data_IF_889987943087
#
_entry.id   IF_889987943087
#
_cell.length_a   1.000
_cell.length_b   1.000
_cell.length_c   1.000
_cell.angle_alpha   90.00
_cell.angle_beta   90.00
_cell.angle_gamma   90.00
#
_symmetry.space_group_name_H-M   'P 1'
#
loop_
_entity.id
_entity.type
_entity.pdbx_description
1 polymer ?
#
# COMPACT_ATOMS: atom_id res chain seq x y z
N UNK A 1 35.03 -0.25 5.27
CA UNK A 1 34.09 -1.17 4.68
C UNK A 1 34.00 -2.09 3.45
N UNK A 2 33.85 -2.73 3.30
CA UNK A 2 34.34 -3.91 2.27
C UNK A 2 33.37 -3.93 1.04
N UNK A 3 33.71 -3.49 -0.36
CA UNK A 3 33.08 -3.58 -1.53
C UNK A 3 31.70 -4.76 -1.62
N UNK A 4 32.30 -5.49 -0.64
CA UNK A 4 31.50 -6.95 -0.92
C UNK A 4 30.24 -6.97 -0.04
N UNK A 5 30.35 -6.09 1.17
CA UNK A 5 29.76 -5.65 2.01
C UNK A 5 28.27 -4.39 1.59
N UNK A 6 29.13 -3.69 1.25
CA UNK A 6 28.08 -2.72 0.52
C UNK A 6 27.50 -3.60 -0.89
N UNK A 7 27.33 -3.87 -1.68
CA UNK A 7 26.92 -4.87 -2.44
C UNK A 7 25.83 -5.75 -2.14
N UNK A 8 25.95 -6.35 -0.84
CA UNK A 8 24.83 -7.34 -0.39
C UNK A 8 24.12 -5.82 0.56
N UNK A 9 24.69 -5.49 0.80
CA UNK A 9 23.41 -4.24 1.77
C UNK A 9 22.71 -3.52 1.22
N UNK A 10 23.32 -3.17 -0.40
CA UNK A 10 22.01 -2.57 -1.69
C UNK A 10 20.90 -3.83 -2.53
N UNK A 11 21.51 -4.73 -2.28
CA UNK A 11 20.77 -5.95 -2.40
C UNK A 11 19.60 -6.08 -1.42
N UNK A 12 19.86 -6.19 -0.16
CA UNK A 12 18.81 -6.40 1.04
C UNK A 12 17.71 -4.84 1.19
N UNK A 13 18.60 -3.82 0.57
CA UNK A 13 17.90 -2.22 0.69
C UNK A 13 16.68 -2.79 -0.96
N UNK A 14 17.37 -2.77 -2.23
CA UNK A 14 15.99 -3.03 -2.98
C UNK A 14 15.48 -4.39 -3.18
N UNK A 15 15.45 -5.47 -1.90
CA UNK A 15 14.40 -6.44 -1.73
C UNK A 15 13.67 -6.21 -1.14
N UNK A 16 13.65 -4.95 0.04
CA UNK A 16 12.92 -4.07 0.83
C UNK A 16 12.27 -3.19 0.38
N UNK A 17 13.36 -2.89 -0.57
CA UNK A 17 12.13 -1.58 -1.48
C UNK A 17 10.67 -2.31 -2.33
N UNK A 18 11.00 -3.35 -3.32
CA UNK A 18 10.31 -4.09 -3.80
C UNK A 18 9.16 -4.74 -2.82
N UNK A 19 9.35 -5.33 -1.52
CA UNK A 19 8.38 -5.93 -1.20
C UNK A 19 7.42 -4.75 -0.42
N UNK A 20 8.13 -3.82 0.01
CA UNK A 20 7.73 -3.10 0.23
C UNK A 20 6.11 -2.22 -0.73
N UNK A 21 6.79 -2.18 -1.62
CA UNK A 21 6.10 -1.54 -3.16
C UNK A 21 4.69 -2.63 -2.61
N UNK A 22 4.87 -4.10 -2.91
CA UNK A 22 3.66 -4.92 -2.87
C UNK A 22 3.10 -5.18 -2.30
N UNK A 23 3.34 -4.69 -1.09
CA UNK A 23 2.30 -4.84 0.30
C UNK A 23 1.30 -3.42 0.36
N UNK A 24 1.77 -2.54 -0.41
CA UNK A 24 1.37 -1.35 -0.34
C UNK A 24 -0.03 -1.34 -1.87
N UNK A 25 0.35 -2.27 -2.63
CA UNK A 25 -0.73 -2.46 -3.76
C UNK A 25 -1.77 -3.50 -3.02
N UNK A 26 -1.55 -4.12 -2.50
CA UNK A 26 -2.38 -5.39 -1.75
C UNK A 26 -3.15 -5.05 -0.36
N UNK A 27 -2.38 -3.98 0.06
CA UNK A 27 -2.85 -3.30 1.22
C UNK A 27 -4.22 -1.74 0.27
N UNK A 28 -3.77 -1.72 -0.77
CA UNK A 28 -4.76 -0.08 -1.25
C UNK A 28 -5.70 -1.38 -2.09
N UNK A 29 -5.40 -2.01 -3.11
CA UNK A 29 -6.46 -3.66 -3.19
C UNK A 29 -7.29 -4.28 -2.10
N UNK A 30 -6.91 -4.27 -0.37
CA UNK A 30 -7.96 -4.53 0.45
C UNK A 30 -8.59 -3.35 0.58
N UNK A 31 -8.55 -2.53 0.68
CA UNK A 31 -8.74 -1.07 1.12
C UNK A 31 -10.17 -0.68 -0.09
N UNK A 32 -9.86 -0.96 -1.42
CA UNK A 32 -11.34 -0.76 -2.40
C UNK A 32 -11.88 -2.06 -1.90
N UNK A 33 -11.51 -3.26 -1.89
CA UNK A 33 -12.53 -4.46 -1.49
C UNK A 33 -13.74 -4.41 -0.33
N UNK A 34 -13.43 -3.20 0.56
CA UNK A 34 -13.76 -3.44 1.87
C UNK A 34 -14.70 -2.16 1.82
N UNK A 35 -14.46 -1.44 0.74
CA UNK A 35 -14.91 -0.41 0.27
C UNK A 35 -16.08 -0.64 -0.52
N UNK A 36 -15.88 -1.61 -1.64
CA UNK A 36 -17.26 -2.41 -2.06
C UNK A 36 -17.78 -3.12 -1.55
N UNK A 37 -17.78 -3.98 -0.31
CA UNK A 37 -18.52 -4.61 0.34
C UNK A 37 -19.06 -3.88 1.44
N UNK A 38 -19.23 -2.41 1.27
CA UNK A 38 -20.19 -1.68 2.08
C UNK A 38 -19.30 -1.32 3.29
N UNK A 39 -18.10 -1.35 3.84
CA UNK A 39 -17.61 -1.41 5.27
C UNK A 39 -17.34 -0.10 5.67
N UNK A 40 -17.84 0.69 6.25
CA UNK A 40 -18.00 2.15 6.58
C UNK A 40 -16.42 2.42 6.68
N UNK A 41 -16.37 3.70 6.17
CA UNK A 41 -15.07 4.35 5.77
C UNK A 41 -14.34 4.43 7.11
N UNK A 42 -15.07 4.87 8.36
CA UNK A 42 -14.21 5.04 9.60
C UNK A 42 -14.05 3.81 10.30
N UNK A 43 -14.44 2.45 9.89
CA UNK A 43 -13.68 1.32 10.44
C UNK A 43 -12.37 1.11 9.79
N UNK A 44 -12.56 1.43 8.38
CA UNK A 44 -11.32 0.82 7.25
C UNK A 44 -10.62 2.08 7.98
N UNK A 45 -10.19 3.05 8.47
CA UNK A 45 -9.34 4.01 8.92
C UNK A 45 -8.57 3.49 10.10
N UNK A 46 -9.37 3.23 11.05
CA UNK A 46 -9.10 2.55 11.74
C UNK A 46 -8.48 1.38 11.87
N UNK A 47 -8.67 0.16 11.19
CA UNK A 47 -7.83 -1.01 10.54
C UNK A 47 -6.49 -0.68 10.15
N UNK A 48 -5.94 0.63 9.21
CA UNK A 48 -5.29 0.69 8.45
C UNK A 48 -4.59 1.60 8.97
N UNK A 49 -4.83 2.43 9.93
CA UNK A 49 -4.30 4.05 10.30
C UNK A 49 -3.93 4.61 9.59
N UNK A 50 -5.16 4.67 8.21
CA UNK A 50 -4.98 5.78 7.18
C UNK A 50 -6.18 7.08 7.43
N UNK A 51 -5.88 8.17 7.17
CA UNK A 51 -6.94 9.07 7.03
C UNK A 51 -7.94 8.83 6.46
N UNK A 52 -9.09 9.63 6.81
CA UNK A 52 -10.17 8.95 5.63
C UNK A 52 -10.03 9.82 4.27
N UNK A 53 -9.21 11.05 4.42
CA UNK A 53 -8.65 11.56 3.02
C UNK A 53 -7.56 10.34 2.20
N UNK A 54 -7.05 9.62 2.69
CA UNK A 54 -6.17 9.01 2.24
C UNK A 54 -6.78 7.62 1.73
N UNK A 55 -8.05 7.10 2.79
CA UNK A 55 -8.82 6.12 2.13
C UNK A 55 -9.68 6.73 0.92
N UNK A 56 -10.24 7.64 0.65
CA UNK A 56 -11.22 8.30 -0.09
C UNK A 56 -10.31 7.93 -1.31
N UNK A 57 -9.51 8.59 -1.58
CA UNK A 57 -8.17 8.66 -2.60
C UNK A 57 -8.00 7.38 -3.18
N UNK A 58 -7.66 6.38 -2.34
CA UNK A 58 -7.29 5.30 -2.54
C UNK A 58 -8.32 4.65 -3.26
N UNK A 59 -9.42 4.79 -2.57
CA UNK A 59 -11.11 4.54 -3.57
C UNK A 59 -11.77 5.12 -4.99
N UNK A 60 -11.39 5.86 -4.95
CA UNK A 60 -11.30 7.04 -5.93
C UNK A 60 -10.53 6.80 -7.22
N UNK A 61 -8.77 6.31 -7.12
CA UNK A 61 -8.09 6.04 -8.06
C UNK A 61 -8.40 4.75 -9.01
N UNK A 62 -9.50 3.99 -8.39
CA UNK A 62 -10.14 2.04 -8.91
C UNK A 62 -10.95 2.96 -9.90
N UNK A 63 -12.10 3.55 -9.64
CA UNK A 63 -13.00 4.37 -10.15
C UNK A 63 -12.67 5.11 -11.39
N UNK A 64 -11.42 5.75 -11.37
CA UNK A 64 -10.54 6.36 -12.41
C UNK A 64 -10.34 5.52 -13.55
N UNK A 65 -9.90 4.23 -12.88
CA UNK A 65 -9.32 3.63 -13.98
C UNK A 65 -10.69 2.76 -15.12
N UNK A 66 -11.60 2.55 -14.69
CA UNK A 66 -12.32 1.72 -14.99
C UNK A 66 -13.40 2.58 -15.88
N UNK A 67 -13.80 3.85 -16.55
CA UNK A 67 -13.77 4.70 -16.90
C UNK A 67 -12.85 5.20 -18.60
#
# INVERSE_FOLDING_TARGET
MDKRSLEHLAGRFREAETRTRLLRLELAAAIRQADADGVLQKHICEATGYTRQQVRRIVQAEDEAAE
#
